data_IF_750636649120
#
_entry.id   IF_750636649120
#
_cell.length_a   1.000
_cell.length_b   1.000
_cell.length_c   1.000
_cell.angle_alpha   90.00
_cell.angle_beta   90.00
_cell.angle_gamma   90.00
#
_symmetry.space_group_name_H-M   'P 1'
#
loop_
_entity.id
_entity.type
_entity.pdbx_description
1 polymer ?
#
# COMPACT_ATOMS: atom_id res chain seq x y z
N UNK A 1 -13.26 -47.05 -12.42
CA UNK A 1 -12.72 -45.16 -13.00
C UNK A 1 -12.99 -44.28 -11.52
N UNK A 2 -11.75 -44.11 -10.75
CA UNK A 2 -11.64 -43.74 -9.47
C UNK A 2 -12.05 -42.23 -9.32
N UNK A 3 -13.37 -41.77 -9.09
CA UNK A 3 -14.43 -40.18 -9.35
C UNK A 3 -12.94 -39.44 -8.56
N UNK A 4 -12.31 -39.64 -7.29
CA UNK A 4 -11.53 -38.95 -6.48
C UNK A 4 -9.78 -38.21 -7.24
N UNK A 5 -9.83 -39.21 -8.21
CA UNK A 5 -8.13 -38.84 -9.16
C UNK A 5 -8.85 -37.71 -10.35
N UNK A 6 -9.84 -37.91 -10.86
CA UNK A 6 -10.67 -36.74 -11.88
C UNK A 6 -11.03 -35.39 -11.19
N UNK A 7 -11.67 -35.49 -9.74
CA UNK A 7 -11.92 -34.34 -8.80
C UNK A 7 -11.01 -33.48 -9.01
N UNK A 8 -9.41 -34.51 -8.42
CA UNK A 8 -8.28 -33.66 -8.30
C UNK A 8 -7.31 -32.94 -9.27
N UNK A 9 -7.52 -34.10 -10.43
CA UNK A 9 -6.91 -33.40 -11.76
C UNK A 9 -7.27 -32.01 -13.04
N UNK A 10 -9.39 -32.14 -12.14
CA UNK A 10 -9.89 -31.12 -12.78
C UNK A 10 -9.69 -29.40 -12.14
N UNK A 11 -9.36 -29.96 -10.23
CA UNK A 11 -9.73 -28.65 -9.70
C UNK A 11 -8.26 -28.12 -9.69
N UNK A 12 -7.06 -28.35 -10.51
CA UNK A 12 -5.91 -28.11 -10.95
C UNK A 12 -5.74 -27.00 -12.18
N UNK A 13 -6.69 -27.39 -13.22
CA UNK A 13 -7.15 -27.29 -14.71
C UNK A 13 -7.96 -25.83 -14.62
N UNK A 14 -9.17 -25.76 -13.61
CA UNK A 14 -9.87 -24.92 -13.30
C UNK A 14 -8.97 -23.37 -12.63
N UNK A 15 -7.71 -23.85 -11.38
CA UNK A 15 -8.07 -22.72 -10.85
C UNK A 15 -7.13 -21.15 -11.07
N UNK A 16 -7.45 -20.34 -10.50
CA UNK A 16 -6.97 -18.89 -10.74
C UNK A 16 -6.21 -18.34 -9.61
N UNK A 17 -6.00 -17.14 -9.92
CA UNK A 17 -5.30 -16.47 -8.40
C UNK A 17 -6.41 -15.31 -8.76
N UNK A 18 -6.72 -15.00 -7.17
CA UNK A 18 -7.69 -13.77 -6.88
C UNK A 18 -6.61 -12.94 -6.35
N UNK A 19 -6.81 -11.63 -6.38
CA UNK A 19 -6.33 -10.69 -5.78
C UNK A 19 -7.69 -9.75 -4.46
N UNK A 20 -7.12 -9.72 -3.55
CA UNK A 20 -8.69 -9.08 -2.60
C UNK A 20 -7.54 -8.33 -1.81
N UNK A 21 -8.45 -7.21 -1.43
CA UNK A 21 -8.56 -6.06 -0.56
C UNK A 21 -9.51 -6.29 1.33
N UNK A 22 -9.14 -6.23 2.45
CA UNK A 22 -9.65 -6.78 3.31
C UNK A 22 -9.31 -5.39 4.47
N UNK A 23 -10.42 -4.97 4.95
CA UNK A 23 -9.80 -3.85 6.54
C UNK A 23 -10.33 -4.90 7.41
N UNK A 24 -9.53 -4.97 8.39
CA UNK A 24 -9.90 -5.87 9.52
C UNK A 24 -9.31 -5.02 10.86
N UNK A 25 -10.31 -5.59 12.01
CA UNK A 25 -10.39 -4.95 13.01
C UNK A 25 -8.86 -6.01 13.71
N UNK A 26 -7.85 -5.18 14.71
CA UNK A 26 -6.51 -6.50 15.17
C UNK A 26 -6.26 -5.88 16.46
N UNK A 27 -5.48 -6.47 17.23
CA UNK A 27 -5.03 -5.96 18.45
C UNK A 27 -3.74 -6.91 18.76
N UNK A 28 -2.80 -6.28 19.50
CA UNK A 28 -1.83 -7.34 20.27
C UNK A 28 -2.32 -8.66 20.52
N UNK A 29 -1.78 -9.58 20.44
CA UNK A 29 -2.04 -11.17 21.17
C UNK A 29 -1.28 -12.17 20.82
N UNK A 30 -0.91 -12.60 22.48
CA UNK A 30 -0.07 -13.65 22.08
C UNK A 30 -0.80 -15.23 22.20
N UNK A 31 0.36 -16.06 21.12
CA UNK A 31 -0.57 -17.25 21.92
C UNK A 31 0.69 -18.13 21.83
N UNK A 32 0.89 -18.58 23.05
CA UNK A 32 2.06 -19.00 23.78
C UNK A 32 3.09 -17.96 23.96
N UNK A 33 3.92 -18.14 23.56
CA UNK A 33 5.57 -17.26 23.75
C UNK A 33 5.76 -16.57 22.62
N UNK A 34 4.84 -16.50 21.32
CA UNK A 34 4.94 -16.04 19.94
C UNK A 34 3.79 -14.95 20.14
N UNK A 35 4.26 -13.73 19.73
CA UNK A 35 3.83 -12.59 19.58
C UNK A 35 2.85 -12.29 18.19
N UNK A 36 1.73 -11.94 18.03
CA UNK A 36 1.20 -12.16 17.01
C UNK A 36 0.10 -10.84 17.32
N UNK A 37 -1.15 -10.88 16.14
CA UNK A 37 -2.94 -10.23 16.20
C UNK A 37 -3.52 -11.05 16.60
N UNK A 38 -4.67 -10.85 17.34
CA UNK A 38 -6.14 -11.24 17.06
C UNK A 38 -6.65 -10.45 16.23
N UNK A 39 -6.98 -11.00 15.12
CA UNK A 39 -7.60 -10.55 14.21
C UNK A 39 -9.79 -10.71 13.76
N UNK A 40 -9.95 -9.80 13.68
CA UNK A 40 -11.50 -9.75 13.77
C UNK A 40 -11.71 -9.22 12.19
N UNK A 41 -12.61 -10.16 11.60
CA UNK A 41 -12.89 -9.88 10.29
C UNK A 41 -14.54 -9.15 10.32
N UNK A 42 -15.28 -8.77 8.79
CA UNK A 42 -16.77 -8.42 8.96
C UNK A 42 -17.29 -9.46 9.33
N UNK A 43 -17.51 -10.96 9.10
CA UNK A 43 -17.99 -11.36 9.41
C UNK A 43 -18.40 -12.19 11.29
N UNK A 44 -17.66 -11.30 11.85
CA UNK A 44 -17.19 -11.53 13.33
C UNK A 44 -16.35 -13.07 13.48
N UNK A 45 -15.87 -13.49 12.39
CA UNK A 45 -14.60 -14.34 12.49
C UNK A 45 -13.76 -13.88 13.17
N UNK A 46 -12.90 -14.60 14.71
CA UNK A 46 -12.07 -14.02 14.72
C UNK A 46 -10.49 -14.97 14.30
N UNK A 47 -9.14 -14.99 14.28
CA UNK A 47 -8.25 -15.46 14.26
C UNK A 47 -7.51 -15.42 14.35
N UNK A 48 -5.98 -16.05 15.06
CA UNK A 48 -4.91 -15.43 15.46
C UNK A 48 -4.45 -15.54 14.05
N UNK A 49 -3.13 -14.52 14.06
CA UNK A 49 -2.05 -13.99 13.10
C UNK A 49 -0.72 -13.84 13.52
N UNK A 50 0.41 -14.75 13.11
CA UNK A 50 1.95 -14.58 13.70
C UNK A 50 2.55 -13.41 13.18
N UNK A 51 2.88 -12.55 14.22
CA UNK A 51 3.25 -10.46 13.90
C UNK A 51 3.92 -9.95 12.95
N UNK A 52 5.15 -10.93 12.25
CA UNK A 52 5.69 -10.44 10.94
C UNK A 52 4.57 -10.74 9.26
N UNK A 53 3.95 -11.86 9.70
CA UNK A 53 2.70 -12.16 8.56
C UNK A 53 1.88 -11.20 8.57
N UNK A 54 1.08 -10.96 9.56
CA UNK A 54 0.16 -9.91 10.07
C UNK A 54 0.63 -8.59 8.90
N UNK A 55 2.17 -7.53 9.92
CA UNK A 55 2.68 -6.79 9.21
C UNK A 55 2.96 -6.78 7.63
N UNK A 56 3.25 -7.95 7.42
CA UNK A 56 3.64 -7.95 6.13
C UNK A 56 2.04 -8.09 4.82
N UNK A 57 1.39 -7.83 5.64
CA UNK A 57 -0.19 -8.35 4.43
C UNK A 57 -0.92 -6.73 4.74
N UNK A 58 -1.13 -6.29 6.36
CA UNK A 58 -1.74 -5.47 6.46
C UNK A 58 -0.81 -3.91 6.89
N UNK A 59 -1.62 -2.88 6.51
CA UNK A 59 -1.17 -1.87 6.71
C UNK A 59 -1.58 -1.05 8.08
N UNK A 60 -1.25 -0.21 8.98
CA UNK A 60 -2.39 0.55 10.08
C UNK A 60 -3.15 1.77 9.38
N UNK A 61 -4.07 1.49 9.40
CA UNK A 61 -5.15 2.88 8.96
C UNK A 61 -5.73 3.75 9.93
N UNK A 62 -5.41 3.43 11.49
CA UNK A 62 -5.97 4.44 12.60
C UNK A 62 -7.11 3.25 13.34
N UNK A 63 -8.02 4.56 13.93
CA UNK A 63 -9.27 4.26 14.31
C UNK A 63 -10.32 4.13 13.65
N UNK A 64 -10.08 5.32 12.55
CA UNK A 64 -11.36 5.50 11.51
C UNK A 64 -11.30 4.53 9.99
N UNK A 65 -11.84 3.51 10.12
CA UNK A 65 -11.57 2.69 8.74
C UNK A 65 -12.25 3.79 7.57
N UNK A 66 -12.59 4.62 7.53
CA UNK A 66 -13.67 4.78 6.11
C UNK A 66 -12.77 6.05 5.75
N UNK A 67 -12.22 6.33 6.22
CA UNK A 67 -11.15 7.16 5.54
C UNK A 67 -9.45 7.13 4.93
N UNK A 68 -8.87 7.80 4.28
CA UNK A 68 -7.41 8.05 3.99
C UNK A 68 -6.66 9.33 5.35
N UNK A 69 -5.98 9.20 5.89
CA UNK A 69 -5.18 10.26 6.35
C UNK A 69 -3.99 10.11 6.22
N UNK A 70 -3.36 11.71 6.79
CA UNK A 70 -1.62 11.93 6.36
C UNK A 70 -0.88 11.08 6.97
N UNK A 71 -1.21 10.78 7.77
CA UNK A 71 0.09 9.80 8.94
C UNK A 71 -0.30 8.61 7.90
N UNK A 72 -0.89 7.97 7.16
CA UNK A 72 -1.00 6.56 6.30
C UNK A 72 0.04 7.30 4.97
N UNK A 73 -0.28 8.58 4.45
CA UNK A 73 0.52 8.52 3.22
C UNK A 73 2.21 8.77 3.63
N UNK A 74 2.29 9.49 4.75
CA UNK A 74 3.97 9.59 4.71
C UNK A 74 4.33 8.68 5.68
N UNK A 75 3.67 7.44 5.76
CA UNK A 75 4.42 5.93 6.31
C UNK A 75 4.30 5.54 4.72
N UNK A 76 3.31 5.68 3.95
CA UNK A 76 3.34 4.64 2.70
C UNK A 76 4.77 4.86 1.79
N UNK A 77 5.07 6.67 2.32
CA UNK A 77 5.87 7.05 0.75
C UNK A 77 7.24 6.31 0.89
N UNK A 78 7.75 5.83 1.97
CA UNK A 78 9.33 5.51 2.09
C UNK A 78 10.14 5.96 2.13
N UNK A 79 10.98 5.99 1.18
CA UNK A 79 12.39 6.61 0.93
C UNK A 79 12.19 7.44 -0.56
N UNK A 80 12.48 9.18 -0.72
CA UNK A 80 12.65 9.54 -1.40
C UNK A 80 14.05 10.41 -1.64
N UNK A 81 14.24 10.09 -2.76
CA UNK A 81 15.49 11.13 -3.53
C UNK A 81 15.63 12.13 -4.27
N UNK A 82 16.42 12.89 -4.44
CA UNK A 82 15.82 14.05 -5.16
C UNK A 82 17.45 14.09 -6.00
N UNK A 83 17.29 14.79 -7.60
CA UNK A 83 18.47 15.35 -8.02
C UNK A 83 17.97 16.22 -9.34
N UNK A 84 18.98 16.93 -9.31
CA UNK A 84 18.70 17.92 -10.61
C UNK A 84 19.54 17.09 -11.61
N UNK A 85 18.38 17.84 -12.65
CA UNK A 85 18.91 17.08 -14.30
C UNK A 85 20.20 18.39 -14.90
N UNK A 86 19.93 17.60 -15.69
CA UNK A 86 21.65 17.78 -17.12
C UNK A 86 20.93 19.60 -17.79
N UNK A 87 19.55 19.97 -17.28
CA UNK A 87 19.14 21.27 -17.85
C UNK A 87 19.13 22.20 -17.06
N UNK A 88 19.65 22.00 -16.09
CA UNK A 88 19.95 22.66 -14.65
C UNK A 88 18.67 23.77 -13.87
N UNK A 89 17.58 22.83 -14.29
CA UNK A 89 16.41 23.82 -14.01
C UNK A 89 15.41 22.75 -13.23
N UNK A 90 15.37 21.56 -13.79
CA UNK A 90 14.57 20.77 -13.21
C UNK A 90 14.75 19.71 -12.31
N UNK A 91 14.16 19.62 -11.57
CA UNK A 91 14.22 18.24 -9.83
C UNK A 91 13.52 17.31 -10.12
N UNK A 92 13.85 16.32 -10.31
CA UNK A 92 13.68 14.78 -10.32
C UNK A 92 13.45 14.12 -8.95
N UNK A 93 12.48 13.84 -8.38
CA UNK A 93 12.27 13.12 -7.20
C UNK A 93 11.96 11.30 -7.59
N UNK A 94 12.52 10.37 -6.79
CA UNK A 94 12.42 9.02 -7.03
C UNK A 94 11.92 8.81 -5.49
N UNK A 95 10.76 8.16 -5.02
CA UNK A 95 10.16 7.41 -4.21
C UNK A 95 9.97 6.23 -4.24
N UNK A 96 10.83 5.59 -3.40
CA UNK A 96 10.47 4.03 -3.18
C UNK A 96 9.50 3.59 -1.67
N UNK A 97 7.93 3.27 -2.13
CA UNK A 97 7.06 3.05 -1.37
C UNK A 97 7.45 1.99 -0.69
N UNK A 98 6.46 1.72 0.69
CA UNK A 98 6.65 0.45 1.35
C UNK A 98 5.97 -0.77 0.84
N UNK A 99 5.64 -0.63 -0.18
CA UNK A 99 5.51 -1.81 -0.79
C UNK A 99 6.74 -2.76 -2.34
N UNK A 100 7.68 -1.64 -1.96
CA UNK A 100 8.54 -1.55 -2.87
C UNK A 100 8.49 -0.81 -5.01
N UNK A 101 7.25 -0.50 -4.87
CA UNK A 101 6.96 0.23 -6.02
C UNK A 101 7.46 1.85 -6.04
N UNK A 102 8.07 1.92 -7.35
CA UNK A 102 9.03 3.37 -7.05
C UNK A 102 8.55 4.16 -8.15
N UNK A 103 8.19 5.08 -7.31
CA UNK A 103 7.58 6.31 -8.43
C UNK A 103 8.63 7.46 -8.88
N UNK A 104 8.51 8.33 -10.09
CA UNK A 104 8.93 9.38 -10.22
C UNK A 104 8.14 10.74 -10.33
N UNK A 105 8.62 12.00 -10.17
CA UNK A 105 8.18 12.93 -10.33
C UNK A 105 9.22 13.95 -10.72
N UNK A 106 8.81 15.10 -11.26
CA UNK A 106 9.70 16.18 -11.53
C UNK A 106 8.71 17.79 -11.32
N UNK A 107 9.45 18.44 -11.39
CA UNK A 107 9.32 20.01 -10.91
C UNK A 107 10.25 20.65 -11.62
N UNK A 108 10.07 21.39 -12.93
CA UNK A 108 10.86 22.20 -13.36
C UNK A 108 10.33 24.25 -13.27
N UNK A 109 11.82 24.64 -13.61
CA UNK A 109 11.33 25.90 -13.43
C UNK A 109 11.47 26.71 -14.81
N UNK A 110 11.07 27.65 -15.13
CA UNK A 110 11.54 28.70 -16.05
C UNK A 110 12.87 28.70 -16.44
N UNK A 111 13.34 29.84 -16.16
CA UNK A 111 14.51 30.49 -15.91
C UNK A 111 15.82 29.68 -14.83
N UNK A 112 16.90 29.15 -15.00
CA UNK A 112 17.58 28.55 -14.49
C UNK A 112 18.22 29.21 -13.38
N UNK A 113 18.22 30.65 -13.74
CA UNK A 113 18.35 31.60 -12.60
C UNK A 113 17.46 31.95 -11.43
N UNK A 114 16.35 31.28 -11.63
CA UNK A 114 15.85 31.57 -10.27
C UNK A 114 15.41 29.98 -10.04
N UNK A 115 16.14 28.92 -10.24
CA UNK A 115 15.86 27.45 -9.95
C UNK A 115 16.50 27.24 -8.13
N UNK A 116 15.25 26.72 -7.17
CA UNK A 116 15.98 26.06 -6.04
C UNK A 116 15.21 24.78 -6.11
N UNK A 117 16.07 23.78 -5.34
CA UNK A 117 16.28 22.30 -5.47
C UNK A 117 14.99 22.10 -4.45
N UNK A 118 15.13 22.63 -3.39
CA UNK A 118 14.46 22.54 -2.50
C UNK A 118 13.04 22.55 -2.84
N UNK A 119 12.46 23.74 -3.38
CA UNK A 119 11.24 24.10 -3.90
C UNK A 119 10.72 22.89 -4.75
N UNK A 120 11.75 22.85 -5.67
CA UNK A 120 10.90 21.48 -7.12
C UNK A 120 11.61 20.13 -6.24
N UNK A 121 11.96 20.05 -4.91
CA UNK A 121 11.92 18.64 -4.46
C UNK A 121 10.32 18.97 -3.30
N UNK A 122 10.23 20.08 -3.11
CA UNK A 122 8.86 19.50 -2.44
C UNK A 122 7.38 19.82 -3.15
N UNK A 123 7.38 20.49 -4.43
CA UNK A 123 6.28 20.33 -5.76
C UNK A 123 6.55 18.68 -6.27
N UNK A 124 7.74 18.40 -6.60
CA UNK A 124 7.28 17.01 -6.93
C UNK A 124 7.21 15.87 -5.65
N UNK A 125 7.72 15.85 -4.96
CA UNK A 125 7.15 15.38 -3.56
C UNK A 125 5.90 15.23 -3.24
N UNK A 126 5.28 16.37 -3.18
CA UNK A 126 3.91 16.73 -3.02
C UNK A 126 2.77 15.73 -3.88
N UNK A 127 3.51 15.89 -4.93
CA UNK A 127 2.94 14.82 -6.47
C UNK A 127 2.69 13.73 -6.24
N UNK A 128 3.63 13.44 -5.52
CA UNK A 128 3.92 11.35 -5.24
C UNK A 128 3.16 11.04 -3.99
N UNK A 129 2.73 12.26 -2.74
CA UNK A 129 2.06 12.15 -1.83
C UNK A 129 0.31 11.80 -2.35
N UNK A 130 -0.05 12.86 -3.16
CA UNK A 130 -1.22 12.94 -3.56
C UNK A 130 -1.66 11.33 -4.51
N UNK A 131 -0.41 11.25 -5.34
CA UNK A 131 -0.66 9.87 -5.95
C UNK A 131 -1.09 8.88 -4.85
N UNK A 132 -0.29 8.94 -3.74
CA UNK A 132 -0.67 8.03 -2.65
C UNK A 132 -1.98 8.17 -2.33
N UNK A 133 -2.21 8.88 -1.63
CA UNK A 133 -3.62 9.68 -1.19
C UNK A 133 -4.71 8.51 -1.99
N UNK A 134 -4.29 9.09 -3.57
CA UNK A 134 -5.11 8.68 -4.40
C UNK A 134 -5.12 7.03 -4.63
N UNK A 135 -4.55 6.50 -4.36
CA UNK A 135 -3.75 5.07 -4.05
C UNK A 135 -4.80 4.42 -2.77
N UNK A 136 -4.18 4.94 -2.08
CA UNK A 136 -4.82 4.40 -0.42
C UNK A 136 -6.31 4.60 -0.75
N UNK A 137 -7.14 5.46 -1.28
CA UNK A 137 -8.20 5.76 -1.43
C UNK A 137 -9.11 5.19 -2.30
N UNK A 138 -8.69 4.38 -3.44
CA UNK A 138 -8.96 3.14 -4.06
C UNK A 138 -8.83 2.03 -3.22
N UNK A 139 -7.86 1.69 -2.46
CA UNK A 139 -7.69 0.54 -1.71
C UNK A 139 -8.79 0.81 -0.72
N UNK A 140 -9.00 1.79 0.17
CA UNK A 140 -9.70 1.56 1.63
C UNK A 140 -12.01 1.47 0.42
N UNK A 141 -11.74 2.10 -0.67
CA UNK A 141 -13.14 2.00 -1.15
C UNK A 141 -13.54 0.50 -1.23
N UNK A 142 -12.43 -0.15 -1.89
CA UNK A 142 -12.52 -1.71 -2.10
C UNK A 142 -12.28 -2.20 -1.15
N UNK A 143 -11.76 -2.34 0.27
CA UNK A 143 -12.00 -2.86 1.21
C UNK A 143 -12.97 -3.00 2.32
N UNK A 144 -13.53 -1.43 1.83
CA UNK A 144 -14.82 -1.06 2.58
C UNK A 144 -16.15 -2.22 1.86
N UNK A 145 -16.35 -2.07 0.67
CA UNK A 145 -17.58 -2.14 -0.25
C UNK A 145 -17.40 -2.87 -1.24
N UNK A 146 -15.90 -3.74 -1.43
CA UNK A 146 -15.90 -4.77 -2.18
C UNK A 146 -15.83 -4.22 -3.76
N UNK A 147 -15.93 -5.35 -4.91
CA UNK A 147 -16.05 -5.08 -6.28
C UNK A 147 -17.89 -5.09 -6.73
N UNK A 148 -18.28 -4.14 -7.39
CA UNK A 148 -19.70 -4.10 -7.98
C UNK A 148 -19.55 -4.89 -9.41
N UNK A 149 -20.57 -5.45 -9.52
CA UNK A 149 -20.92 -6.17 -10.54
C UNK A 149 -22.17 -6.01 -11.33
#
# INVERSE_FOLDING_TARGET
>A
MNLTSTWKENKTKMAQFFLGVKIVEAWPEMQGDIPGYGVKYEDDHVSWRPKEAFERAFFPMGEDPSKVNPVMVDSFLGTAEARNLEDGKTTLVKSKMLTGFTQYETASCVDPANYDEVVGREIALNRIKNTIWKCLGFVVQWGRFGLKQ
#
